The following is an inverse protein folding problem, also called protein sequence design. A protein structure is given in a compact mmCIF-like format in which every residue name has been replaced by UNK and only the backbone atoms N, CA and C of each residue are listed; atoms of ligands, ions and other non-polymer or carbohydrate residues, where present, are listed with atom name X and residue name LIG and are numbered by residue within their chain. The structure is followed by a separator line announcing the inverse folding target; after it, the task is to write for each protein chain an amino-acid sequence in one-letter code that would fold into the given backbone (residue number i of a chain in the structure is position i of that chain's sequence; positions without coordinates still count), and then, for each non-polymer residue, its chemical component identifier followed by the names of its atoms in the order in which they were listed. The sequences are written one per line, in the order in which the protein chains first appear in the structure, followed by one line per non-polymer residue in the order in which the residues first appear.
data_IF_408044219779
#
_entry.id   IF_408044219779
#
_cell.length_a   1.000
_cell.length_b   1.000
_cell.length_c   1.000
_cell.angle_alpha   90.00
_cell.angle_beta   90.00
_cell.angle_gamma   90.00
#
_symmetry.space_group_name_H-M   'P 1'
#
loop_
_entity.id
_entity.type
_entity.pdbx_description
1 polymer ?
#
# COMPACT_ATOMS: atom_id res chain seq x y z
N UNK A 1 -5.88 3.16 11.99
CA UNK A 1 -5.90 4.05 10.96
C UNK A 1 -7.41 3.27 10.23
N UNK A 2 -7.39 2.37 9.61
CA UNK A 2 -8.72 2.20 8.92
C UNK A 2 -9.40 0.67 9.70
N UNK A 3 -8.91 0.23 11.36
CA UNK A 3 -9.58 -0.52 11.72
C UNK A 3 -9.00 -1.45 11.40
N UNK A 4 -9.12 -2.94 11.82
CA UNK A 4 -8.58 -4.21 12.04
C UNK A 4 -8.45 -4.96 10.69
N UNK A 5 -7.38 -5.32 9.51
CA UNK A 5 -7.36 -5.78 8.15
C UNK A 5 -5.39 -5.83 8.02
N UNK A 6 -5.67 -6.29 6.59
CA UNK A 6 -4.32 -6.01 5.87
C UNK A 6 -3.97 -5.22 5.00
N UNK A 7 -2.78 -4.75 5.48
CA UNK A 7 -2.27 -3.25 5.32
C UNK A 7 -1.42 -3.50 4.03
N UNK A 8 -1.05 -2.60 2.88
CA UNK A 8 -0.72 -2.51 1.93
C UNK A 8 -0.38 -1.09 1.62
N UNK A 9 1.06 -1.06 1.09
CA UNK A 9 0.80 0.19 0.57
C UNK A 9 1.55 0.09 -1.06
N UNK A 10 1.38 1.22 -1.52
CA UNK A 10 1.94 1.13 -3.69
C UNK A 10 3.30 1.86 -3.52
N UNK A 11 4.20 1.76 -2.45
CA UNK A 11 4.80 2.88 -2.14
C UNK A 11 6.01 2.45 -1.22
N UNK A 12 7.17 1.68 -1.83
CA UNK A 12 8.10 0.79 -1.05
C UNK A 12 8.91 1.02 0.08
N UNK A 13 9.01 2.44 0.33
CA UNK A 13 9.56 2.87 0.89
C UNK A 13 8.51 2.87 2.73
N UNK A 14 7.32 3.13 2.78
CA UNK A 14 6.41 2.92 3.39
C UNK A 14 5.76 2.12 4.18
N UNK A 15 6.28 0.76 3.27
CA UNK A 15 6.19 -1.13 3.91
C UNK A 15 7.42 -0.97 4.18
N UNK A 16 8.65 -0.82 4.12
CA UNK A 16 10.19 -0.75 4.42
C UNK A 16 10.24 -0.15 5.81
N UNK A 17 9.43 0.82 6.12
CA UNK A 17 9.85 1.42 7.33
C UNK A 17 9.19 0.17 8.43
N UNK A 18 8.51 -0.54 8.01
CA UNK A 18 7.80 -1.68 9.09
C UNK A 18 8.49 -2.88 9.42
N UNK A 19 9.49 -3.04 8.55
CA UNK A 19 10.72 -3.88 8.59
C UNK A 19 11.71 -3.36 9.98
N UNK A 20 11.45 -2.86 10.50
CA UNK A 20 11.96 -2.21 11.93
C UNK A 20 13.91 -2.75 11.82
N UNK A 21 14.29 -2.23 10.68
CA UNK A 21 15.86 -2.78 10.45
C UNK A 21 17.09 -1.70 10.86
N UNK A 22 18.33 -1.34 11.15
CA UNK A 22 18.79 -0.85 11.94
C UNK A 22 20.09 -0.90 11.23
N UNK A 23 21.10 -0.11 11.40
CA UNK A 23 22.63 -0.14 11.21
C UNK A 23 23.18 -1.63 11.35
N UNK A 24 22.94 -1.73 12.73
CA UNK A 24 23.35 -3.10 13.07
C UNK A 24 23.21 -4.26 11.85
N UNK A 25 21.78 -4.34 12.54
CA UNK A 25 20.95 -5.12 11.33
C UNK A 25 19.66 -4.70 10.22
N UNK A 26 20.91 -4.45 9.29
CA UNK A 26 20.44 -3.87 7.17
C UNK A 26 19.41 -4.83 6.91
N UNK A 27 19.10 -5.80 7.17
CA UNK A 27 18.59 -6.59 6.06
C UNK A 27 17.38 -7.05 6.63
N UNK A 28 16.60 -6.57 5.72
CA UNK A 28 14.57 -6.66 5.87
C UNK A 28 13.92 -7.73 4.95
N UNK A 29 12.98 -7.82 5.24
CA UNK A 29 11.96 -8.72 4.24
C UNK A 29 10.79 -8.28 3.66
N UNK A 30 11.01 -8.00 2.75
CA UNK A 30 9.44 -7.58 1.99
C UNK A 30 8.60 -8.57 1.03
N UNK A 31 7.02 -8.63 1.84
CA UNK A 31 6.20 -9.05 0.77
C UNK A 31 5.56 -8.27 -0.82
N UNK A 32 5.18 -8.90 -1.49
CA UNK A 32 4.58 -8.54 -2.54
C UNK A 32 3.75 -9.70 -2.96
N UNK A 33 2.08 -8.86 -2.98
CA UNK A 33 1.44 -9.87 -3.08
C UNK A 33 0.12 -9.10 -4.00
N UNK A 34 -0.50 -10.15 -4.39
CA UNK A 34 -1.27 -10.16 -5.36
C UNK A 34 -2.48 -9.38 -4.64
N UNK A 35 -3.43 -8.52 -4.59
CA UNK A 35 -4.52 -7.63 -3.47
C UNK A 35 -5.39 -7.79 -4.34
N UNK A 36 -6.61 -8.42 -4.69
CA UNK A 36 -8.02 -8.73 -4.85
C UNK A 36 -8.93 -6.70 -4.50
N UNK A 37 -8.45 -5.86 -4.55
CA UNK A 37 -9.05 -4.60 -4.02
C UNK A 37 -10.76 -4.54 -4.17
N UNK A 38 -11.15 -5.06 -5.49
CA UNK A 38 -12.20 -4.43 -5.93
C UNK A 38 -12.32 -2.66 -6.25
N UNK A 39 -14.16 -2.57 -5.76
CA UNK A 39 -14.09 -1.25 -5.22
C UNK A 39 -13.83 -0.87 -3.91
N UNK A 40 -12.75 0.24 -4.08
CA UNK A 40 -12.44 0.39 -2.95
C UNK A 40 -13.13 1.82 -1.65
N UNK A 41 -13.41 1.98 -1.12
CA UNK A 41 -14.21 2.74 0.69
C UNK A 41 -12.84 3.72 0.60
N UNK A 42 -12.71 5.14 -0.40
CA UNK A 42 -11.37 5.73 -0.13
C UNK A 42 -11.55 6.92 1.10
N UNK A 43 -10.44 7.60 1.59
CA UNK A 43 -10.45 7.81 3.09
C UNK A 43 -9.42 8.64 2.90
N UNK A 44 -9.77 10.07 2.90
CA UNK A 44 -8.55 11.28 3.33
C UNK A 44 -7.86 10.95 4.91
N UNK A 45 -8.78 10.88 5.51
CA UNK A 45 -8.51 10.60 7.33
C UNK A 45 -8.65 9.41 7.93
N UNK A 46 -8.23 9.18 8.72
CA UNK A 46 -8.19 7.83 10.00
C UNK A 46 -9.69 7.67 10.18
N UNK A 47 -10.19 6.37 9.92
CA UNK A 47 -11.51 6.07 10.67
C UNK A 47 -11.70 4.70 10.54
N UNK A 48 -12.31 4.32 11.99
CA UNK A 48 -12.19 2.79 12.79
C UNK A 48 -13.17 2.40 11.57
N UNK A 49 -12.61 1.66 10.53
CA UNK A 49 -14.01 1.10 9.94
C UNK A 49 -14.06 -0.90 10.50
N UNK A 50 -14.82 -0.86 10.94
CA UNK A 50 -15.33 -2.20 11.37
C UNK A 50 -16.55 -3.03 10.48
N UNK A 51 -17.46 -2.09 9.20
CA UNK A 51 -18.08 -2.55 8.20
C UNK A 51 -17.93 -1.74 7.00
N UNK A 52 -17.67 -2.79 5.95
CA UNK A 52 -17.32 -1.40 4.80
C UNK A 52 -19.19 -1.40 4.09
N UNK A 53 -18.82 -0.29 3.08
CA UNK A 53 -20.53 -0.06 2.89
C UNK A 53 -20.72 -1.07 1.87
N UNK A 54 -21.62 -1.10 1.42
CA UNK A 54 -22.43 -2.24 0.18
C UNK A 54 -21.71 -1.73 -0.64
N UNK A 55 -21.24 -3.02 -1.76
CA UNK A 55 -20.40 -2.97 -2.83
C UNK A 55 -19.44 -2.04 -2.70
N UNK A 56 -18.57 -2.28 -1.77
CA UNK A 56 -17.36 -1.81 -1.33
C UNK A 56 -16.83 -3.53 -0.35
N UNK A 57 -15.33 -3.18 -1.28
CA UNK A 57 -14.43 -4.45 -0.97
C UNK A 57 -12.93 -4.52 -0.26
N UNK A 58 -12.88 -3.25 -0.15
CA UNK A 58 -11.44 -2.93 0.36
C UNK A 58 -11.66 -1.39 1.01
N UNK A 59 -10.96 -0.60 1.48
CA UNK A 59 -10.59 0.37 2.22
C UNK A 59 -8.94 0.98 1.24
N UNK A 60 -9.38 2.31 0.62
CA UNK A 60 -8.05 2.95 0.24
C UNK A 60 -7.55 4.24 1.27
N UNK A 61 -6.91 4.28 1.98
CA UNK A 61 -6.50 5.26 2.39
C UNK A 61 -5.52 6.64 1.27
N UNK A 62 -5.98 7.31 1.01
CA UNK A 62 -5.64 8.32 -0.10
C UNK A 62 -4.72 9.25 0.51
N UNK A 63 -3.40 9.09 -0.04
CA UNK A 63 -2.21 9.66 0.59
C UNK A 63 -1.87 10.65 -0.80
N UNK A 64 -0.99 12.06 -0.43
CA UNK A 64 -0.87 13.17 -0.70
C UNK A 64 0.03 12.86 -1.60
N UNK A 65 0.83 11.52 -1.69
CA UNK A 65 2.19 10.93 -3.02
C UNK A 65 1.30 10.03 -3.29
N UNK A 66 1.13 9.32 -4.80
CA UNK A 66 0.71 8.25 -5.40
C UNK A 66 2.40 7.85 -6.20
N UNK A 67 2.22 6.83 -6.79
CA UNK A 67 3.21 6.08 -8.03
C UNK A 67 2.17 7.37 -9.39
N UNK A 68 3.19 7.76 -10.20
CA UNK A 68 2.82 8.22 -11.12
C UNK A 68 1.87 7.01 -12.19
N UNK A 69 0.31 7.48 -12.37
CA UNK A 69 -0.17 6.65 -12.66
C UNK A 69 -0.31 6.22 -14.28
N UNK A 70 0.43 7.30 -15.22
CA UNK A 70 0.70 7.09 -16.48
C UNK A 70 1.81 5.55 -16.70
N UNK A 71 2.42 5.47 -15.36
CA UNK A 71 3.31 4.28 -15.32
C UNK A 71 2.71 2.92 -14.60
N UNK A 72 1.94 2.43 -15.51
CA UNK A 72 1.14 1.05 -14.52
C UNK A 72 2.20 -0.34 -15.72
N UNK A 73 2.50 -1.17 -14.95
CA UNK A 73 2.62 -2.62 -15.74
C UNK A 73 1.38 -3.32 -15.58
N UNK A 74 0.99 -4.56 -16.50
CA UNK A 74 0.19 -5.27 -16.13
C UNK A 74 1.38 -6.45 -16.37
N UNK A 75 0.75 -7.64 -14.88
CA UNK A 75 1.40 -8.78 -14.76
C UNK A 75 0.47 -9.81 -15.53
N UNK A 76 0.89 -10.69 -16.05
CA UNK A 76 -0.06 -11.80 -16.20
C UNK A 76 -0.96 -10.82 -17.09
N UNK A 77 -1.11 -10.12 -17.67
CA UNK A 77 -2.09 -8.86 -17.90
C UNK A 77 -3.53 -9.18 -17.25
N UNK A 78 -3.57 -9.06 -15.82
CA UNK A 78 -4.61 -8.79 -14.88
C UNK A 78 -3.94 -8.15 -13.70
N UNK A 79 -2.97 -8.25 -13.15
CA UNK A 79 -2.10 -7.52 -12.21
C UNK A 79 -1.55 -5.91 -12.30
N UNK A 80 -2.29 -4.75 -11.87
CA UNK A 80 -1.45 -3.97 -11.91
C UNK A 80 -0.32 -3.69 -11.11
N UNK A 81 0.43 -3.33 -11.41
CA UNK A 81 1.86 -3.02 -10.87
C UNK A 81 2.16 -1.28 -11.26
N UNK A 82 1.79 -0.64 -10.28
CA UNK A 82 2.18 0.73 -10.19
C UNK A 82 3.46 1.00 -9.69
N UNK A 83 4.49 1.33 -10.91
CA UNK A 83 5.92 1.31 -10.72
C UNK A 83 6.29 2.82 -11.16
N UNK A 84 5.08 3.55 -11.37
CA UNK A 84 5.62 4.93 -11.60
C UNK A 84 6.12 5.96 -9.98
N UNK A 85 7.10 7.09 -10.66
CA UNK A 85 7.61 8.13 -9.60
C UNK A 85 6.42 8.53 -8.86
N UNK A 86 6.67 8.71 -7.21
CA UNK A 86 5.95 9.59 -6.44
C UNK A 86 5.30 10.73 -7.13
N UNK A 87 4.06 11.34 -7.33
CA UNK A 87 4.06 12.16 -7.35
C UNK A 87 2.85 13.08 -6.58
N UNK A 88 2.41 13.81 -6.88
CA UNK A 88 1.75 14.79 -5.88
C UNK A 88 -0.03 13.99 -5.92
N UNK A 89 -1.14 13.84 -5.00
CA UNK A 89 -2.35 13.48 -5.66
C UNK A 89 -2.87 14.49 -5.40
N UNK A 90 -3.30 15.61 -5.98
CA UNK A 90 -4.58 16.18 -5.60
C UNK A 90 -5.93 16.48 -5.16
N UNK A 91 -6.28 14.86 -5.52
CA UNK A 91 -7.59 14.68 -4.59
C UNK A 91 -7.35 14.65 -3.50
N UNK A 92 -5.95 13.85 -2.69
CA UNK A 92 -5.46 13.60 -1.66
C UNK A 92 -4.80 15.02 -1.26
N UNK A 93 -4.95 16.51 -1.47
CA UNK A 93 -4.63 17.21 -0.79
C UNK A 93 -4.92 17.77 0.81
N UNK A 94 -6.26 17.21 0.88
CA UNK A 94 -6.17 17.47 2.45
C UNK A 94 -6.07 16.01 3.39
N UNK A 95 -5.57 15.19 2.71
CA UNK A 95 -5.01 14.33 3.63
C UNK A 95 -4.07 14.36 4.96
N UNK A 96 -4.48 13.61 6.05
CA UNK A 96 -3.28 13.33 6.56
C UNK A 96 -2.08 12.27 6.21
N UNK A 97 -2.43 11.15 5.25
CA UNK A 97 -1.54 10.32 4.93
C UNK A 97 -0.24 10.88 3.70
N UNK A 98 0.84 10.95 4.16
CA UNK A 98 1.63 10.91 2.81
C UNK A 98 1.91 9.97 1.64
N UNK A 99 1.48 9.05 2.04
CA UNK A 99 1.12 7.75 0.80
C UNK A 99 -0.16 7.41 1.13
N UNK A 100 -0.66 6.22 0.28
CA UNK A 100 -1.80 5.97 0.12
C UNK A 100 -1.02 4.28 1.02
N UNK A 101 -2.79 3.72 1.68
CA UNK A 101 -3.10 2.27 1.53
C UNK A 101 -3.95 1.67 1.59
N UNK A 102 -3.90 0.15 1.28
CA UNK A 102 -4.63 -0.22 0.95
C UNK A 102 -5.00 -1.42 2.02
N UNK A 103 -6.46 -1.65 1.90
CA UNK A 103 -6.89 -2.71 3.44
C UNK A 103 -7.65 -3.16 3.14
N UNK A 104 -7.91 -4.69 3.06
CA UNK A 104 -8.29 -5.75 2.96
C UNK A 104 -9.23 -6.12 3.92
N UNK A 105 -10.18 -6.81 4.66
CA UNK A 105 -11.12 -7.20 5.43
C UNK A 105 -11.28 -8.55 5.02
N UNK A 106 -10.97 -9.25 4.49
CA UNK A 106 -10.72 -10.72 4.38
C UNK A 106 -9.42 -11.43 3.90
N UNK A 107 -8.69 -12.50 4.15
CA UNK A 107 -7.82 -13.11 3.73
C UNK A 107 -7.42 -13.62 2.81
N UNK A 108 -8.58 -14.14 2.14
CA UNK A 108 -9.04 -14.67 0.83
C UNK A 108 -8.37 -13.61 -0.14
N UNK A 109 -8.39 -12.28 -0.15
CA UNK A 109 -8.10 -11.29 -0.60
C UNK A 109 -6.31 -11.19 -1.42
N UNK A 110 -6.07 -12.02 -0.37
CA UNK A 110 -4.42 -12.20 -0.33
C UNK A 110 -3.60 -13.41 -0.79
N UNK A 111 -2.87 -12.72 -2.31
CA UNK A 111 -2.12 -14.14 -2.48
C UNK A 111 -0.86 -13.44 -2.79
N UNK A 112 0.03 -14.33 -1.80
CA UNK A 112 1.58 -14.13 -1.28
C UNK A 112 2.24 -14.39 -3.18
N UNK A 113 2.85 -13.03 -3.48
CA UNK A 113 3.42 -13.94 -5.09
C UNK A 113 5.26 -14.09 -4.80
N UNK A 114 5.63 -13.06 -3.92
CA UNK A 114 7.25 -12.63 -3.57
C UNK A 114 7.32 -12.57 -2.47
N UNK A 115 8.63 -12.89 -2.26
CA UNK A 115 9.29 -12.91 -0.85
C UNK A 115 10.64 -11.90 -1.56
N UNK A 116 10.87 -10.71 -1.45
CA UNK A 116 11.87 -9.51 -0.79
C UNK A 116 13.13 -9.61 -0.17
N UNK A 117 14.08 -9.71 -0.16
CA UNK A 117 15.26 -9.50 0.60
C UNK A 117 15.67 -8.41 -0.01
N UNK A 118 15.71 -7.40 1.60
CA UNK A 118 16.72 -6.12 0.89
C UNK A 118 17.64 -5.66 1.84
N UNK A 119 18.84 -5.21 1.81
CA UNK A 119 19.86 -4.46 2.30
C UNK A 119 19.99 -3.01 2.72
N UNK A 120 19.35 -2.57 3.70
CA UNK A 120 19.13 -1.24 3.60
C UNK A 120 20.41 -0.39 4.13
N UNK A 121 20.33 0.60 3.45
CA UNK A 121 21.69 1.38 3.16
C UNK A 121 21.39 2.80 3.94
N UNK A 122 22.22 2.78 5.48
CA UNK A 122 21.71 3.89 6.20
C UNK A 122 23.14 4.67 5.91
N UNK A 123 22.48 5.97 6.20
CA UNK A 123 23.84 7.50 5.61
C UNK A 123 23.89 8.17 7.01
N UNK A 124 24.30 8.61 7.43
CA UNK A 124 24.49 9.87 8.31
C UNK A 124 24.97 10.88 8.22
#
# INVERSE_FOLDING_TARGET
MFGKGIYFADMVSKSANYCNTSVQHPEGLLLLCDVALGNTYDKLHADFITKLPSGKHSCKGMGRTHPDPSYVKHLDDKIEVPLGKGVPNPAAAGSSLLYNEYIVYDVAQVNVRYLVKLNFKYKF
#
